data_IF_124277159359
#
_entry.id   IF_124277159359
#
_cell.length_a   1.000
_cell.length_b   1.000
_cell.length_c   1.000
_cell.angle_alpha   90.00
_cell.angle_beta   90.00
_cell.angle_gamma   90.00
#
_symmetry.space_group_name_H-M   'P 1'
#
loop_
_entity.id
_entity.type
_entity.pdbx_description
1 polymer ?
#
# COMPACT_ATOMS: atom_id res chain seq x y z
N UNK A 1 -14.59 -0.92 -14.24
CA UNK A 1 -14.47 -1.18 -12.84
C UNK A 1 -12.94 -1.65 -12.51
N UNK A 2 -11.81 -0.81 -11.47
CA UNK A 2 -10.94 -0.96 -11.78
C UNK A 2 -10.61 -2.60 -11.49
N UNK A 3 -9.66 -3.19 -12.54
CA UNK A 3 -9.56 -4.72 -11.57
C UNK A 3 -9.05 -5.24 -10.08
N UNK A 4 -9.46 -6.08 -9.51
CA UNK A 4 -8.89 -6.21 -8.06
C UNK A 4 -7.40 -6.79 -8.16
N UNK A 5 -6.52 -6.51 -7.60
CA UNK A 5 -4.86 -7.13 -7.27
C UNK A 5 -5.76 -8.10 -7.00
N UNK A 6 -5.09 -9.35 -7.14
CA UNK A 6 -5.02 -10.84 -7.04
C UNK A 6 -3.71 -11.53 -6.75
N UNK A 7 -3.26 -12.21 -6.16
CA UNK A 7 -2.08 -13.48 -6.50
C UNK A 7 -1.60 -13.84 -7.48
N UNK A 8 -0.48 -14.18 -8.18
CA UNK A 8 -0.37 -14.31 -9.26
C UNK A 8 -0.33 -13.12 -10.18
N UNK A 9 -0.60 -11.72 -10.32
CA UNK A 9 -0.72 -10.60 -10.64
C UNK A 9 0.59 -10.52 -10.97
N UNK A 10 0.62 -9.73 -11.69
CA UNK A 10 2.13 -9.15 -11.92
C UNK A 10 2.10 -7.18 -11.47
N UNK A 11 3.15 -6.85 -11.12
CA UNK A 11 2.92 -5.03 -10.59
C UNK A 11 4.09 -4.89 -11.26
N UNK A 12 4.02 -3.73 -12.05
CA UNK A 12 4.84 -2.82 -12.40
C UNK A 12 5.49 -1.30 -11.52
N UNK A 13 6.10 -1.43 -10.76
CA UNK A 13 6.39 -0.16 -9.57
C UNK A 13 7.48 0.08 -9.30
N UNK A 14 7.44 1.75 -9.49
CA UNK A 14 8.43 2.56 -9.86
C UNK A 14 9.41 2.71 -9.13
N UNK A 15 10.65 2.68 -8.87
CA UNK A 15 11.55 2.43 -8.42
C UNK A 15 11.67 4.21 -7.94
N UNK A 16 12.36 3.82 -6.60
CA UNK A 16 12.30 4.76 -5.70
C UNK A 16 12.94 5.91 -6.34
N UNK A 17 12.46 7.50 -6.36
CA UNK A 17 13.20 8.73 -6.34
C UNK A 17 12.85 9.66 -5.37
N UNK A 18 13.50 10.82 -5.48
CA UNK A 18 13.35 11.55 -4.65
C UNK A 18 11.76 12.54 -4.59
N UNK A 19 11.20 12.58 -5.76
CA UNK A 19 9.64 12.59 -5.62
C UNK A 19 9.03 12.01 -4.85
N UNK A 20 9.36 10.48 -4.66
CA UNK A 20 8.23 9.56 -3.93
C UNK A 20 8.20 9.99 -2.00
N UNK A 21 9.51 10.70 -1.76
CA UNK A 21 9.39 11.76 -0.14
C UNK A 21 7.86 12.65 -0.12
N UNK A 22 7.93 13.00 -1.11
CA UNK A 22 6.22 13.96 -1.30
C UNK A 22 4.86 13.13 -1.03
N UNK A 23 5.02 11.32 -1.18
CA UNK A 23 4.08 10.50 -0.63
C UNK A 23 4.65 9.65 0.12
N UNK A 24 4.79 10.17 1.38
CA UNK A 24 5.48 9.59 2.55
C UNK A 24 4.16 9.65 3.53
N UNK A 25 3.96 8.34 4.37
CA UNK A 25 3.43 8.33 5.68
C UNK A 25 4.12 7.77 6.77
N UNK A 26 3.87 8.37 7.89
CA UNK A 26 4.32 7.48 9.04
C UNK A 26 3.28 6.98 9.71
N UNK A 27 3.12 5.42 9.96
CA UNK A 27 1.90 4.51 10.53
C UNK A 27 2.34 4.39 11.68
N UNK A 28 1.52 4.87 13.30
CA UNK A 28 1.52 4.29 14.65
C UNK A 28 0.37 3.59 14.53
N UNK A 29 0.81 2.49 15.60
CA UNK A 29 -0.04 1.31 16.20
C UNK A 29 0.35 0.85 17.39
N UNK A 30 -0.77 -0.06 17.87
CA UNK A 30 -0.24 -0.12 19.32
C UNK A 30 -0.05 -2.29 18.73
N UNK A 31 0.41 -2.97 19.19
CA UNK A 31 0.63 -4.14 19.07
C UNK A 31 1.27 -4.83 20.48
N UNK A 32 1.07 -5.86 20.92
CA UNK A 32 1.52 -6.46 21.92
C UNK A 32 1.90 -5.45 22.85
N UNK A 33 0.92 -4.37 23.19
CA UNK A 33 0.67 -3.44 24.52
C UNK A 33 2.50 -2.56 23.78
N UNK A 34 3.06 -2.36 23.16
CA UNK A 34 3.97 -1.73 22.32
C UNK A 34 3.42 -0.35 21.56
N UNK A 35 3.58 0.58 21.36
CA UNK A 35 3.63 1.19 19.94
C UNK A 35 4.58 1.10 19.32
N UNK A 36 4.12 0.73 18.06
CA UNK A 36 4.94 0.24 17.02
C UNK A 36 5.16 1.30 15.75
N UNK A 37 5.90 2.48 15.06
CA UNK A 37 5.69 3.01 13.99
C UNK A 37 6.45 2.38 12.85
N UNK A 38 5.96 2.45 11.82
CA UNK A 38 6.61 2.68 10.45
C UNK A 38 6.58 3.46 9.29
N UNK A 39 7.30 3.47 8.82
CA UNK A 39 7.23 4.91 7.92
C UNK A 39 7.13 3.80 6.24
N UNK A 40 5.99 4.61 5.39
CA UNK A 40 5.46 3.81 3.88
C UNK A 40 5.92 4.95 3.13
N UNK A 41 5.87 4.60 1.25
CA UNK A 41 5.17 5.19 0.39
C UNK A 41 4.67 4.72 0.28
N UNK A 42 3.45 5.64 0.01
CA UNK A 42 2.54 5.03 -1.43
C UNK A 42 3.02 5.38 -2.84
N UNK A 43 2.67 3.93 -3.37
CA UNK A 43 3.05 3.99 -4.63
C UNK A 43 2.33 3.74 -5.93
N UNK A 44 2.08 4.73 -6.90
CA UNK A 44 1.14 3.78 -7.61
C UNK A 44 1.68 2.71 -8.82
N UNK A 45 1.24 1.61 -8.32
CA UNK A 45 1.71 0.29 -8.90
C UNK A 45 0.83 0.29 -10.40
N UNK A 46 1.30 -0.98 -11.58
CA UNK A 46 0.32 -0.64 -12.86
C UNK A 46 0.56 -2.38 -12.52
N UNK A 47 -0.94 -2.92 -13.15
CA UNK A 47 -0.75 -4.62 -12.86
C UNK A 47 -0.93 -4.91 -14.04
N UNK A 48 0.51 -5.26 -14.71
CA UNK A 48 1.08 -5.37 -16.12
C UNK A 48 0.08 -6.81 -16.70
N UNK A 49 -0.67 -7.23 -15.56
CA UNK A 49 -1.16 -8.94 -15.90
C UNK A 49 -2.76 -8.61 -16.46
N UNK A 50 -3.36 -7.16 -15.69
CA UNK A 50 -4.72 -6.80 -16.47
C UNK A 50 -4.83 -5.11 -16.88
N UNK A 51 -4.06 -5.43 -18.16
CA UNK A 51 -3.78 -4.12 -18.88
C UNK A 51 -3.57 -3.03 -18.66
N UNK A 52 -2.56 -3.16 -17.61
CA UNK A 52 -1.74 -1.82 -16.76
C UNK A 52 -2.83 -1.22 -16.14
N UNK A 53 -4.04 -1.92 -15.52
CA UNK A 53 -5.00 -0.47 -14.36
C UNK A 53 -3.85 -0.65 -13.20
N UNK A 54 -4.35 0.73 -12.55
CA UNK A 54 -3.57 1.63 -11.37
C UNK A 54 -3.99 0.41 -10.61
N UNK A 55 -2.97 0.03 -9.48
CA UNK A 55 -2.96 -0.85 -8.09
C UNK A 55 -2.51 0.32 -7.19
N UNK A 56 -2.80 0.71 -6.16
CA UNK A 56 -2.16 1.67 -4.97
C UNK A 56 -1.60 0.64 -4.00
N UNK A 57 -0.47 0.87 -4.21
CA UNK A 57 0.75 -0.04 -3.22
C UNK A 57 0.82 0.60 -2.06
N UNK A 58 1.07 0.62 -0.94
CA UNK A 58 1.63 0.85 -0.08
C UNK A 58 3.14 -0.21 0.63
N UNK A 59 4.26 0.71 0.15
CA UNK A 59 5.64 0.04 0.80
C UNK A 59 6.76 0.89 1.68
N UNK A 60 6.85 -0.22 2.49
CA UNK A 60 7.64 0.17 4.09
C UNK A 60 8.91 0.68 3.29
N UNK A 61 9.43 1.46 4.46
CA UNK A 61 10.78 2.02 3.67
C UNK A 61 11.45 1.36 3.34
N UNK A 62 12.47 0.44 4.37
CA UNK A 62 12.97 -0.93 4.04
C UNK A 62 12.78 -1.93 2.96
N UNK A 63 11.95 -1.53 2.55
CA UNK A 63 11.43 -2.63 1.29
C UNK A 63 11.56 -1.62 -0.43
N UNK A 64 11.75 -0.67 -0.38
CA UNK A 64 11.60 0.35 -1.33
C UNK A 64 12.94 1.75 -1.35
N UNK A 65 13.30 1.74 -0.62
CA UNK A 65 13.86 2.71 -0.43
C UNK A 65 15.78 2.78 -0.01
N UNK A 66 15.84 1.41 0.96
CA UNK A 66 17.05 1.23 1.06
C UNK A 66 17.56 -0.10 0.66
N UNK A 67 18.08 0.37 -0.66
CA UNK A 67 18.84 -0.76 -1.18
C UNK A 67 20.03 -1.75 -0.48
N UNK A 68 19.96 -1.48 0.67
CA UNK A 68 21.48 -2.59 1.21
C UNK A 68 20.42 -3.53 2.20
N UNK A 69 19.38 -3.33 2.57
CA UNK A 69 18.06 -4.62 3.01
C UNK A 69 18.26 -5.74 2.35
N UNK A 70 17.60 -6.65 2.97
CA UNK A 70 17.55 -8.05 2.99
C UNK A 70 16.36 -8.19 2.05
N UNK A 71 15.45 -6.92 2.70
CA UNK A 71 14.23 -7.39 2.45
C UNK A 71 13.33 -5.81 1.22
N UNK A 72 14.68 -5.59 0.50
CA UNK A 72 14.59 -4.40 -0.52
C UNK A 72 14.04 -5.38 -1.86
N UNK A 73 12.95 -4.40 -2.11
CA UNK A 73 12.21 -5.30 -3.69
C UNK A 73 12.88 -5.49 -4.45
N UNK A 74 14.32 -5.11 -5.04
CA UNK A 74 14.93 -5.32 -5.97
C UNK A 74 15.81 -6.86 -5.65
N UNK A 75 15.25 -7.36 -4.45
CA UNK A 75 16.10 -9.02 -4.12
C UNK A 75 14.73 -9.70 -3.83
N UNK A 76 13.71 -9.62 -3.76
CA UNK A 76 12.58 -10.75 -3.80
C UNK A 76 12.61 -11.71 -4.94
N UNK A 77 12.23 -12.86 -4.76
CA UNK A 77 12.17 -13.58 -5.27
C UNK A 77 11.30 -13.28 -6.76
N UNK A 78 12.13 -13.76 -7.79
CA UNK A 78 11.63 -13.20 -9.24
C UNK A 78 11.42 -11.78 -9.95
N UNK A 79 11.32 -10.77 -8.82
CA UNK A 79 11.89 -9.72 -9.03
C UNK A 79 13.01 -9.19 -9.47
N UNK A 80 12.34 -8.54 -11.06
CA UNK A 80 13.20 -7.90 -11.96
C UNK A 80 13.38 -6.66 -12.03
N UNK A 81 14.07 -5.62 -12.91
CA UNK A 81 14.38 -4.11 -13.14
C UNK A 81 14.49 -4.08 -14.22
N UNK A 82 13.17 -3.07 -14.48
CA UNK A 82 13.14 -3.15 -16.25
C UNK A 82 13.02 -1.21 -16.01
N UNK A 83 14.09 -0.01 -16.56
CA UNK A 83 14.38 1.41 -16.41
C UNK A 83 14.16 1.40 -15.19
N UNK A 84 13.52 2.07 -14.72
CA UNK A 84 12.82 2.88 -13.26
C UNK A 84 11.98 2.37 -12.99
N UNK A 85 11.78 0.61 -13.08
CA UNK A 85 10.67 0.11 -12.40
C UNK A 85 10.96 -1.55 -12.30
N UNK A 86 10.29 -1.83 -11.20
CA UNK A 86 10.77 -3.20 -10.60
C UNK A 86 9.37 -3.88 -11.10
N UNK A 87 9.63 -4.78 -11.68
CA UNK A 87 8.44 -5.73 -12.11
C UNK A 87 8.72 -7.23 -11.21
N UNK A 88 7.63 -7.05 -10.32
CA UNK A 88 7.43 -8.30 -9.51
C UNK A 88 5.74 -8.71 -9.03
N UNK A 89 6.08 -10.00 -8.80
CA UNK A 89 4.48 -10.67 -8.98
C UNK A 89 4.10 -11.06 -7.44
N UNK A 90 2.83 -10.12 -7.56
CA UNK A 90 1.78 -10.78 -5.89
C UNK A 90 2.28 -12.20 -5.61
N UNK A 91 2.91 -12.27 -4.74
CA UNK A 91 3.37 -13.48 -3.82
C UNK A 91 2.55 -13.37 -2.30
N UNK A 92 2.89 -14.21 -1.36
CA UNK A 92 3.24 -14.39 -0.18
C UNK A 92 3.74 -13.42 0.73
N UNK A 93 4.51 -12.40 -0.07
CA UNK A 93 5.31 -11.45 0.28
C UNK A 93 4.58 -10.08 0.47
N UNK A 94 3.36 -10.11 -0.01
CA UNK A 94 2.71 -9.24 -0.06
C UNK A 94 0.93 -9.30 1.07
N UNK A 95 0.75 -8.22 1.59
CA UNK A 95 -0.53 -7.71 1.87
C UNK A 95 -1.38 -7.14 1.46
N UNK A 96 -2.47 -6.96 1.79
CA UNK A 96 -3.76 -6.36 0.81
C UNK A 96 -4.99 -6.04 1.99
N UNK A 97 -5.37 -4.47 1.91
CA UNK A 97 -6.61 -4.25 2.90
C UNK A 97 -7.37 -4.22 1.42
N UNK A 98 -9.03 -3.98 1.64
CA UNK A 98 -10.23 -4.38 0.99
C UNK A 98 -11.44 -3.70 1.73
N UNK A 99 -12.43 -2.66 1.61
CA UNK A 99 -13.59 -2.54 1.77
C UNK A 99 -14.42 -3.74 2.51
N UNK A 100 -14.22 -4.23 1.50
CA UNK A 100 -15.08 -5.72 2.11
C UNK A 100 -14.66 -7.01 1.50
N UNK A 101 -15.42 -8.22 1.57
CA UNK A 101 -15.38 -9.57 1.79
C UNK A 101 -15.12 -9.88 -0.25
N UNK A 102 -16.05 -8.70 -0.95
CA UNK A 102 -15.97 -9.03 -2.38
C UNK A 102 -14.49 -8.53 -3.15
N UNK A 103 -13.59 -7.76 -2.39
CA UNK A 103 -12.54 -7.52 -2.51
C UNK A 103 -12.97 -6.01 -3.59
N UNK A 104 -13.41 -4.99 -2.99
CA UNK A 104 -13.92 -4.18 -3.30
C UNK A 104 -12.61 -3.02 -2.78
N UNK A 105 -12.62 -2.17 -3.63
CA UNK A 105 -11.12 -1.01 -3.26
C UNK A 105 -10.02 -1.58 -3.14
N UNK A 106 -9.41 -2.75 -3.22
CA UNK A 106 -8.57 -3.85 -3.05
C UNK A 106 -7.37 -2.74 -3.46
N UNK A 107 -6.24 -2.62 -2.23
CA UNK A 107 -5.37 -2.16 -2.07
C UNK A 107 -4.20 -3.27 -1.62
N UNK A 108 -2.89 -2.80 -1.78
CA UNK A 108 -1.76 -3.55 -1.51
C UNK A 108 -0.73 -3.08 -0.47
N UNK A 109 -0.05 -3.71 0.14
CA UNK A 109 1.07 -3.48 1.19
C UNK A 109 2.40 -4.58 0.67
N UNK A 110 3.56 -3.91 0.86
CA UNK A 110 4.66 -4.72 0.77
C UNK A 110 5.58 -4.29 2.23
N UNK A 111 5.65 -4.50 3.17
CA UNK A 111 5.95 -4.22 4.27
C UNK A 111 6.50 -5.47 5.61
N UNK A 112 6.62 -5.59 6.51
CA UNK A 112 7.23 -6.12 7.96
C UNK A 112 5.79 -7.15 7.81
N UNK A 113 5.33 -8.44 7.46
CA UNK A 113 3.92 -9.05 8.17
C UNK A 113 4.01 -9.42 9.35
N UNK A 114 5.07 -9.16 10.38
CA UNK A 114 5.21 -9.50 11.77
C UNK A 114 4.60 -8.00 12.10
N UNK A 115 4.62 -6.62 11.49
CA UNK A 115 3.70 -5.77 11.96
C UNK A 115 2.07 -6.50 11.48
N UNK A 116 1.32 -5.48 12.47
CA UNK A 116 0.12 -6.41 12.68
C UNK A 116 -0.77 -4.58 12.56
N UNK A 117 -0.52 -3.48 11.42
CA UNK A 117 -1.18 -2.27 11.84
C UNK A 117 -2.75 -3.00 11.11
N UNK A 118 -4.03 -2.08 11.66
CA UNK A 118 -5.26 -2.24 10.81
C UNK A 118 -5.00 -1.74 9.54
N UNK A 119 -5.99 -2.13 8.68
CA UNK A 119 -5.53 -1.48 7.27
C UNK A 119 -6.87 0.45 7.41
N UNK A 120 -7.18 0.41 8.24
CA UNK A 120 -7.87 1.99 8.14
C UNK A 120 -6.45 2.96 8.13
N UNK A 121 -5.36 2.30 8.92
CA UNK A 121 -4.43 3.51 9.14
C UNK A 121 -3.74 3.94 7.86
N UNK A 122 -3.65 3.16 7.15
CA UNK A 122 -3.17 3.38 5.66
C UNK A 122 -3.94 4.45 4.79
N UNK A 123 -5.20 3.92 4.90
CA UNK A 123 -6.11 5.11 4.06
C UNK A 123 -5.84 6.42 4.88
N UNK A 124 -6.44 6.38 6.32
CA UNK A 124 -6.43 7.97 7.22
C UNK A 124 -5.22 9.08 6.80
N UNK A 125 -4.07 8.33 6.40
CA UNK A 125 -2.97 8.97 6.69
C UNK A 125 -2.78 10.00 6.03
N UNK A 126 -2.76 9.18 4.64
CA UNK A 126 -2.59 9.22 3.30
C UNK A 126 -3.02 10.41 3.08
N UNK A 127 -4.90 10.71 3.34
CA UNK A 127 -5.36 11.90 3.33
C UNK A 127 -4.88 13.71 4.07
N UNK A 128 -4.45 13.04 5.02
CA UNK A 128 -3.99 14.63 6.38
C UNK A 128 -2.58 14.96 5.88
N UNK A 129 -1.34 13.85 5.26
CA UNK A 129 -0.40 14.18 5.00
C UNK A 129 -0.11 15.23 2.82
N UNK A 130 -1.37 15.79 2.50
CA UNK A 130 -1.52 15.84 1.35
C UNK A 130 -0.03 15.92 0.36
N UNK A 131 0.08 15.46 -0.84
CA UNK A 131 0.43 16.12 -2.22
C UNK A 131 -1.12 15.50 -2.87
N UNK A 132 -1.39 16.79 -3.53
CA UNK A 132 -2.81 16.48 -4.46
C UNK A 132 -2.97 15.63 -5.38
N UNK A 133 -2.09 14.88 -5.62
CA UNK A 133 -2.06 14.01 -7.10
C UNK A 133 -2.49 12.58 -6.24
N UNK A 134 -2.02 12.46 -4.99
CA UNK A 134 -2.22 11.61 -4.45
C UNK A 134 -4.08 11.06 -3.63
N UNK A 135 -4.20 12.58 -3.17
CA UNK A 135 -6.28 12.52 -3.24
C UNK A 135 -6.68 12.37 -4.23
N UNK A 136 -6.31 12.50 -5.93
CA UNK A 136 -6.96 12.38 -6.84
C UNK A 136 -6.84 10.65 -6.92
N UNK A 137 -5.99 10.01 -6.86
CA UNK A 137 -5.73 8.47 -6.65
C UNK A 137 -6.45 7.90 -5.71
N UNK A 138 -6.09 8.45 -4.31
CA UNK A 138 -7.28 7.51 -3.24
C UNK A 138 -8.81 7.59 -3.87
N UNK A 139 -9.41 8.91 -4.14
CA UNK A 139 -10.52 8.92 -4.71
C UNK A 139 -10.97 8.09 -6.05
N UNK A 140 -9.95 7.96 -6.85
CA UNK A 140 -9.99 7.13 -7.74
C UNK A 140 -10.21 5.42 -7.15
N UNK A 141 -9.65 5.18 -6.43
CA UNK A 141 -9.58 3.65 -5.83
C UNK A 141 -10.09 3.36 -4.89
N UNK A 142 -10.69 4.69 -3.94
CA UNK A 142 -11.46 4.00 -2.68
C UNK A 142 -13.15 5.29 -3.02
N UNK A 143 -13.33 5.61 -3.58
CA UNK A 143 -14.25 6.86 -4.11
C UNK A 143 -14.03 7.70 -2.75
N UNK A 144 -14.96 9.08 -3.75
CA UNK A 144 -14.55 10.36 -2.56
C UNK A 144 -15.37 10.46 -1.18
N UNK A 145 -16.32 9.45 -1.52
CA UNK A 145 -17.77 9.10 -0.53
C UNK A 145 -17.06 8.47 0.62
N UNK A 146 -16.90 7.62 0.57
CA UNK A 146 -16.24 6.24 1.27
C UNK A 146 -15.02 6.67 1.74
N UNK A 147 -14.18 7.10 1.48
CA UNK A 147 -12.93 8.24 2.02
C UNK A 147 -13.25 9.27 3.16
N UNK A 148 -14.03 9.94 2.57
CA UNK A 148 -15.11 11.28 3.79
C UNK A 148 -15.31 10.72 4.59
N UNK A 149 -15.89 9.29 4.51
CA UNK A 149 -17.32 8.31 5.84
C UNK A 149 -15.28 7.89 6.58
N UNK A 150 -14.75 6.81 6.02
CA UNK A 150 -13.57 6.86 6.67
C UNK A 150 -12.68 7.48 7.94
N UNK A 151 -12.46 8.56 7.05
CA UNK A 151 -12.03 9.54 8.00
C UNK A 151 -13.11 10.17 9.09
N UNK A 152 -14.35 10.19 8.89
CA UNK A 152 -15.40 10.97 9.96
C UNK A 152 -15.37 9.86 11.11
N UNK A 153 -15.21 8.45 10.14
CA UNK A 153 -15.36 7.26 11.72
C UNK A 153 -13.96 6.87 12.25
N UNK A 154 -12.70 8.16 12.25
CA UNK A 154 -11.94 8.04 13.38
C UNK A 154 -12.23 8.52 14.53
N UNK A 155 -13.38 9.72 14.54
CA UNK A 155 -13.96 10.49 15.73
C UNK A 155 -14.30 9.51 16.92
N UNK A 156 -14.70 8.20 16.41
CA UNK A 156 -15.15 7.09 17.50
C UNK A 156 -15.33 5.78 16.98
N UNK A 157 -14.53 4.99 18.23
CA UNK A 157 -13.86 3.91 18.46
C UNK A 157 -14.20 2.91 17.02
N UNK A 158 -12.85 3.27 15.68
CA UNK A 158 -13.10 2.09 14.93
C UNK A 158 -12.34 0.76 15.44
N UNK A 159 -12.85 -0.53 15.53
CA UNK A 159 -12.64 -1.67 15.43
C UNK A 159 -12.66 -2.00 13.73
N UNK A 160 -10.91 -2.17 13.66
CA UNK A 160 -10.13 -1.86 12.29
C UNK A 160 -9.96 -3.69 11.90
N UNK A 161 -10.26 -3.88 10.57
CA UNK A 161 -9.35 -5.44 10.24
C UNK A 161 -8.21 -5.53 10.09
N UNK A 162 -7.14 -6.14 10.35
CA UNK A 162 -5.75 -6.16 10.05
C UNK A 162 -5.95 -6.30 8.52
N UNK A 163 -4.69 -6.60 7.52
CA UNK A 163 -4.30 -6.86 6.37
C UNK A 163 -4.12 -8.26 6.41
N UNK A 164 -4.91 -8.90 5.27
CA UNK A 164 -5.15 -9.94 4.86
C UNK A 164 -3.93 -10.16 3.62
N UNK A 165 -3.68 -11.70 4.01
CA UNK A 165 -2.60 -12.25 3.13
C UNK A 165 -3.09 -12.74 2.05
N UNK A 166 -2.19 -12.72 0.69
CA UNK A 166 -3.11 -13.60 -0.48
C UNK A 166 -2.36 -14.94 -0.53
#
# INVERSE_FOLDING_TARGET
>A
MPSIPEAGNTLSIPTYTAEAEKAVQDLSWSQSFQTKTGRYYIVKAKNVTKAGDDVLLYVQDRFYKDEASADYIGKLPGARKEGGHFIVTINDRFQYGQKNKEGENRWVALHDKNNKPYQHRFIVLTIQGKAADWAKTLAKTFGASELAETVSRLGSSFVGDYLHTF
#
